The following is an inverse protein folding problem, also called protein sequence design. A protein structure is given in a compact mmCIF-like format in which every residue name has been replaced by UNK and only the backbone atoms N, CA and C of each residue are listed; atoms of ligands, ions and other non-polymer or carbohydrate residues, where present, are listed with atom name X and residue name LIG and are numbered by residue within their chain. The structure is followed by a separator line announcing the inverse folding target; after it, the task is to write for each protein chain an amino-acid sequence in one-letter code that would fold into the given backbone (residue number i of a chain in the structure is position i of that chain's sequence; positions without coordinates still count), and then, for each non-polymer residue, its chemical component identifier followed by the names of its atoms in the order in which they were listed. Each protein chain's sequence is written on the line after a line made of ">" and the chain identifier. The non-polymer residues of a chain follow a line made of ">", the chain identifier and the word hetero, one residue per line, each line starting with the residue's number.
data_IF_069570177859
#
_entry.id   IF_069570177859
#
_cell.length_a   1.000
_cell.length_b   1.000
_cell.length_c   1.000
_cell.angle_alpha   90.00
_cell.angle_beta   90.00
_cell.angle_gamma   90.00
#
_symmetry.space_group_name_H-M   'P 1'
#
loop_
_entity.id
_entity.type
_entity.pdbx_description
1 polymer ?
#
# COMPACT_ATOMS: atom_id res chain seq x y z
N UNK A 1 1.70 -2.41 -12.04
CA UNK A 1 2.39 -1.66 -11.43
C UNK A 1 3.95 -2.21 -11.51
N UNK A 2 4.22 -2.78 -10.50
CA UNK A 2 5.24 -3.34 -10.01
C UNK A 2 5.95 -4.29 -11.22
N UNK A 3 5.31 -4.66 -12.13
CA UNK A 3 6.05 -5.94 -13.35
C UNK A 3 6.75 -4.67 -14.22
N UNK A 4 6.16 -3.73 -14.59
CA UNK A 4 6.32 -1.63 -15.15
C UNK A 4 7.58 -1.15 -14.62
N UNK A 5 8.72 -1.40 -13.37
CA UNK A 5 9.25 -0.88 -12.34
C UNK A 5 8.99 -0.21 -11.38
N UNK A 6 7.43 -0.05 -11.05
CA UNK A 6 7.06 0.70 -9.69
C UNK A 6 7.90 0.57 -8.78
N UNK A 7 8.26 1.33 -8.12
CA UNK A 7 9.10 0.78 -6.41
C UNK A 7 8.40 1.75 -5.37
N UNK A 8 7.31 2.55 -5.65
CA UNK A 8 6.39 3.09 -4.84
C UNK A 8 5.28 3.42 -5.74
N UNK A 9 4.41 2.93 -4.92
CA UNK A 9 3.11 2.58 -5.60
C UNK A 9 1.67 3.83 -4.35
N UNK A 10 1.67 4.93 -4.50
CA UNK A 10 0.41 5.71 -4.02
C UNK A 10 -0.77 4.95 -4.53
N UNK A 11 -1.92 5.15 -3.17
CA UNK A 11 -2.63 4.81 -3.12
C UNK A 11 -3.89 5.54 -2.58
N UNK A 12 -4.21 6.93 -2.74
CA UNK A 12 -4.71 7.54 -1.87
C UNK A 12 -6.74 7.39 -2.09
N UNK A 13 -7.02 7.14 -0.68
CA UNK A 13 -8.42 7.19 -0.63
C UNK A 13 -9.60 8.10 -0.39
N UNK A 14 -10.56 8.12 -0.83
CA UNK A 14 -12.47 8.44 -0.48
C UNK A 14 -12.92 7.66 0.32
N UNK A 15 -12.52 7.23 0.92
CA UNK A 15 -13.26 5.85 1.51
C UNK A 15 -13.79 6.35 3.11
N UNK A 16 -15.55 6.80 2.67
CA UNK A 16 -15.94 6.97 3.83
C UNK A 16 -16.39 6.01 5.34
N UNK A 17 -17.30 6.76 6.01
CA UNK A 17 -17.43 5.49 7.45
C UNK A 17 -16.44 4.66 7.92
N UNK A 18 -16.80 4.29 9.48
CA UNK A 18 -16.30 3.49 9.77
C UNK A 18 -15.28 4.69 10.71
N UNK A 19 -14.25 4.53 11.98
CA UNK A 19 -13.56 4.59 12.47
C UNK A 19 -11.77 5.04 11.97
N UNK A 20 -10.75 6.24 12.54
CA UNK A 20 -9.69 5.83 11.82
C UNK A 20 -8.92 4.11 12.65
N UNK A 21 -9.04 4.08 13.07
CA UNK A 21 -8.54 2.50 13.91
C UNK A 21 -9.03 1.15 12.95
N UNK A 22 -10.58 1.52 12.86
CA UNK A 22 -11.50 0.49 11.87
C UNK A 22 -10.77 0.65 10.32
N UNK A 23 -10.33 1.67 9.61
CA UNK A 23 -10.09 1.90 8.62
C UNK A 23 -8.30 1.47 8.73
N UNK A 24 -7.54 1.83 9.66
CA UNK A 24 -6.15 0.99 9.72
C UNK A 24 -6.21 -0.17 10.00
N UNK A 25 -6.83 -0.96 10.79
CA UNK A 25 -6.93 -2.39 10.52
C UNK A 25 -7.44 -3.03 9.41
N UNK A 26 -8.81 -2.46 9.00
CA UNK A 26 -8.84 -3.06 7.23
C UNK A 26 -7.72 -2.38 6.54
N UNK A 27 -6.67 -1.67 6.40
CA UNK A 27 -5.50 -1.32 5.03
C UNK A 27 -4.83 -2.27 5.86
N UNK A 28 -4.29 -2.95 6.92
CA UNK A 28 -2.83 -3.62 7.11
C UNK A 28 -3.78 -4.71 6.72
N UNK A 29 -4.39 -5.75 6.46
CA UNK A 29 -5.04 -6.80 5.94
C UNK A 29 -4.34 -7.21 4.74
N UNK A 30 -4.70 -6.16 3.91
CA UNK A 30 -4.22 -6.31 2.44
C UNK A 30 -3.04 -5.48 1.91
N UNK A 31 -2.89 -3.62 2.91
CA UNK A 31 -1.73 -3.14 2.10
C UNK A 31 -0.49 -4.04 2.32
N UNK A 32 0.31 -4.22 2.99
CA UNK A 32 1.40 -4.29 3.88
C UNK A 32 1.53 -6.21 3.29
N UNK A 33 0.57 -7.18 2.98
CA UNK A 33 0.89 -8.08 1.80
C UNK A 33 1.50 -7.49 0.57
N UNK A 34 0.76 -6.65 0.20
CA UNK A 34 0.69 -6.10 -1.58
C UNK A 34 2.17 -5.24 -1.31
N UNK A 35 2.82 -5.02 -0.35
CA UNK A 35 4.13 -4.20 -0.18
C UNK A 35 5.31 -5.47 -0.43
N UNK A 36 4.88 -6.39 0.86
CA UNK A 36 5.65 -7.64 1.10
C UNK A 36 5.57 -8.22 -0.22
N UNK A 37 4.60 -8.56 -0.92
CA UNK A 37 4.53 -9.82 -2.12
C UNK A 37 5.20 -9.45 -3.32
N UNK A 38 5.21 -7.94 -3.38
CA UNK A 38 5.84 -7.37 -4.71
C UNK A 38 7.28 -6.73 -4.53
N UNK A 39 7.37 -6.44 -3.15
CA UNK A 39 8.76 -5.85 -2.92
C UNK A 39 8.78 -3.89 -3.61
N UNK A 40 7.25 -3.58 -2.77
CA UNK A 40 7.47 -2.37 -3.00
C UNK A 40 7.25 -1.18 -2.11
N UNK A 41 7.12 -0.11 -1.88
CA UNK A 41 6.75 0.88 -0.90
C UNK A 41 5.61 1.43 -1.36
N UNK A 42 4.74 0.92 -0.11
CA UNK A 42 2.68 1.86 -0.60
C UNK A 42 2.89 2.84 0.40
N UNK A 43 1.93 4.16 -0.28
CA UNK A 43 2.19 5.18 0.29
C UNK A 43 0.20 5.14 0.45
N UNK A 44 -0.34 5.16 1.22
CA UNK A 44 -1.60 5.29 1.42
C UNK A 44 -2.21 6.33 2.55
N UNK A 45 -3.17 7.41 1.52
CA UNK A 45 -3.85 8.35 2.34
C UNK A 45 -5.51 8.21 2.41
N UNK A 46 -6.20 8.86 3.25
CA UNK A 46 -7.49 8.49 3.42
C UNK A 46 -7.88 10.07 3.44
N UNK A 47 -9.12 10.69 2.62
CA UNK A 47 -9.91 11.84 2.65
C UNK A 47 -9.99 11.63 4.64
N UNK A 48 -10.32 13.48 4.99
CA UNK A 48 -10.43 13.51 5.86
C UNK A 48 -11.99 14.54 6.09
N UNK A 49 -12.75 14.49 7.24
CA UNK A 49 -13.58 15.70 7.29
C UNK A 49 -14.97 15.05 6.41
N UNK A 50 -16.01 16.06 6.40
CA UNK A 50 -17.48 15.48 5.86
C UNK A 50 -17.48 16.35 4.27
N UNK A 51 -18.12 15.72 3.09
CA UNK A 51 -18.67 16.24 2.42
C UNK A 51 -20.10 16.82 2.24
N UNK A 52 -20.13 17.54 1.60
CA UNK A 52 -21.34 18.31 1.00
C UNK A 52 -23.11 17.25 0.82
N UNK A 53 -22.17 16.31 1.05
CA UNK A 53 -23.76 15.08 0.39
C UNK A 53 -23.67 14.27 2.09
N UNK A 54 -23.25 14.58 3.32
CA UNK A 54 -23.16 14.18 4.40
C UNK A 54 -22.24 12.43 4.66
N UNK A 55 -21.35 12.55 3.78
CA UNK A 55 -20.87 11.70 3.66
C UNK A 55 -19.18 11.61 4.70
N UNK A 56 -19.17 10.96 5.99
CA UNK A 56 -17.89 11.27 6.90
C UNK A 56 -16.75 10.85 6.55
N UNK A 57 -15.56 11.13 6.35
CA UNK A 57 -14.09 10.49 5.82
C UNK A 57 -13.42 10.76 7.52
N UNK A 58 -13.02 9.03 7.83
CA UNK A 58 -12.04 9.26 9.19
C UNK A 58 -10.57 9.98 9.00
N UNK A 59 -10.01 9.93 7.81
CA UNK A 59 -9.09 9.96 8.03
C UNK A 59 -8.21 8.78 7.73
N UNK A 60 -6.85 8.79 7.84
CA UNK A 60 -5.72 8.01 8.29
C UNK A 60 -4.76 7.94 6.87
N UNK A 61 -3.82 7.80 7.16
CA UNK A 61 -2.46 7.47 6.51
C UNK A 61 -0.97 6.92 7.00
N UNK A 62 -0.62 6.18 6.44
CA UNK A 62 0.56 4.86 6.03
C UNK A 62 1.30 5.13 5.33
N UNK A 63 2.70 4.38 5.88
CA UNK A 63 3.79 4.61 4.58
C UNK A 63 4.29 3.11 4.95
N UNK A 64 4.09 1.57 4.32
CA UNK A 64 4.82 0.55 4.37
C UNK A 64 6.11 0.39 3.74
N UNK A 65 7.25 -0.27 4.26
CA UNK A 65 8.19 -0.75 3.72
C UNK A 65 8.10 -1.73 2.93
N UNK A 66 8.90 -2.21 1.83
CA UNK A 66 8.66 -3.49 1.11
C UNK A 66 8.80 -4.67 1.79
N UNK A 67 9.57 -4.50 2.87
CA UNK A 67 9.09 -5.97 3.78
C UNK A 67 8.12 -6.01 4.33
N UNK A 68 7.12 -5.39 4.34
CA UNK A 68 5.43 -5.30 4.80
C UNK A 68 5.71 -4.73 6.19
N UNK A 69 6.52 -4.13 6.69
CA UNK A 69 6.61 -3.16 7.92
C UNK A 69 5.78 -1.85 7.17
N UNK A 70 5.27 -1.50 8.78
CA UNK A 70 4.50 0.05 9.05
C UNK A 70 5.86 1.07 9.41
N UNK A 71 6.24 1.98 8.33
CA UNK A 71 7.35 2.60 8.48
C UNK A 71 6.92 3.93 9.57
N UNK A 72 5.63 4.37 9.35
CA UNK A 72 5.16 5.66 10.00
C UNK A 72 3.35 5.51 9.13
N UNK A 73 3.00 5.78 10.42
CA UNK A 73 1.43 6.58 10.47
C UNK A 73 1.10 7.13 11.10
N UNK A 74 -0.54 7.95 10.61
CA UNK A 74 -1.08 8.65 11.22
C UNK A 74 -2.63 8.30 11.29
N UNK A 75 -3.51 8.11 12.84
CA UNK A 75 -4.85 7.59 12.39
C UNK A 75 -5.75 8.41 13.09
N UNK A 76 -4.93 9.71 13.85
CA UNK A 76 -5.57 11.01 13.95
C UNK A 76 -6.82 11.65 12.92
N UNK A 77 -7.98 11.60 13.75
CA UNK A 77 -8.90 12.60 13.03
C UNK A 77 -8.71 13.99 11.91
N UNK A 78 -7.35 14.26 12.14
CA UNK A 78 -7.79 15.94 11.53
C UNK A 78 -6.42 15.70 10.56
N UNK A 79 -6.42 16.86 10.09
CA UNK A 79 -5.17 16.91 8.66
C UNK A 79 -4.63 17.54 8.87
N UNK A 80 -3.41 16.41 8.31
CA UNK A 80 -2.15 16.24 9.28
C UNK A 80 -1.16 15.84 7.73
N UNK A 81 0.18 16.42 8.26
CA UNK A 81 1.11 15.68 6.82
C UNK A 81 2.04 15.03 7.77
N UNK A 82 2.28 13.85 6.73
CA UNK A 82 2.96 12.53 6.83
C UNK A 82 4.50 12.83 6.07
N UNK A 83 5.52 12.52 6.94
CA UNK A 83 6.70 12.28 6.48
C UNK A 83 7.29 11.14 6.17
N UNK A 84 7.75 10.19 5.23
CA UNK A 84 9.21 9.30 5.73
C UNK A 84 10.19 9.92 3.82
N UNK A 85 11.18 9.24 4.70
CA UNK A 85 12.08 8.89 4.21
C UNK A 85 12.39 7.28 3.07
N UNK A 86 12.33 7.46 1.81
CA UNK A 86 11.74 5.63 1.38
C UNK A 86 13.59 5.43 0.26
N UNK A 87 14.12 4.82 1.11
CA UNK A 87 15.96 4.36 1.21
C UNK A 87 15.78 3.54 0.07
N UNK A 88 16.67 3.44 -0.88
CA UNK A 88 16.15 2.94 -2.03
C UNK A 88 17.26 1.06 -1.68
N UNK A 89 18.19 1.47 -0.63
CA UNK A 89 18.97 0.17 -0.05
C UNK A 89 17.58 -0.61 0.96
N UNK A 90 16.58 -0.13 1.01
CA UNK A 90 15.30 -0.92 1.94
C UNK A 90 14.77 -2.17 0.69
N UNK A 91 15.03 -1.05 -0.54
CA UNK A 91 14.27 -1.97 -1.88
C UNK A 91 15.31 -3.44 -2.26
N UNK A 92 16.57 -2.96 -2.58
CA UNK A 92 17.78 -3.72 -2.23
C UNK A 92 17.90 -4.95 -1.67
N UNK A 93 17.63 -4.72 -0.07
CA UNK A 93 17.52 -5.55 1.17
C UNK A 93 16.88 -6.71 0.78
N UNK A 94 15.37 -6.29 0.57
CA UNK A 94 14.61 -7.63 0.19
C UNK A 94 14.26 -7.91 -1.21
N UNK A 95 14.72 -7.55 -2.12
CA UNK A 95 15.31 -7.91 -3.81
C UNK A 95 16.54 -9.01 -3.29
N UNK A 96 17.53 -8.71 -2.81
CA UNK A 96 18.41 -9.16 -2.82
C UNK A 96 18.90 -10.66 -1.45
N UNK A 97 17.40 -10.44 -1.05
CA UNK A 97 16.99 -11.55 -0.12
C UNK A 97 16.11 -12.94 -0.68
N UNK A 98 17.02 -13.80 -0.62
CA UNK A 98 17.14 -15.12 -1.47
C UNK A 98 14.78 -16.18 -1.16
N UNK A 99 15.14 -15.28 0.18
CA UNK A 99 12.89 -15.66 0.86
C UNK A 99 12.29 -14.74 0.08
N UNK A 100 12.52 -13.30 -0.12
CA UNK A 100 11.59 -12.38 -0.05
C UNK A 100 11.20 -11.67 -1.21
N UNK A 101 12.06 -12.00 -2.14
CA UNK A 101 11.72 -11.49 -3.95
C UNK A 101 11.10 -12.30 -4.58
N UNK A 102 9.48 -12.60 -4.79
CA UNK A 102 9.01 -13.41 -5.10
C UNK A 102 8.49 -13.04 -6.82
N UNK A 103 8.96 -11.53 -6.70
CA UNK A 103 8.72 -11.39 -8.64
C UNK A 103 9.35 -11.91 -9.81
N UNK A 104 10.33 -12.44 -9.33
CA UNK A 104 11.34 -12.65 -10.11
C UNK A 104 10.56 -14.18 -10.88
N UNK A 105 9.90 -14.74 -9.83
CA UNK A 105 9.43 -16.48 -9.66
C UNK A 105 7.89 -16.42 -10.29
N UNK A 106 7.57 -15.01 -10.76
CA UNK A 106 6.25 -15.73 -11.78
C UNK A 106 6.09 -15.99 -12.90
N UNK A 107 5.16 -16.78 -13.15
CA UNK A 107 5.21 -17.76 -14.21
C UNK A 107 4.07 -16.71 -15.46
N UNK A 108 4.46 -15.84 -16.12
CA UNK A 108 3.40 -15.08 -16.80
C UNK A 108 2.96 -16.07 -18.34
N UNK A 109 3.65 -17.15 -18.58
CA UNK A 109 3.49 -18.41 -19.34
C UNK A 109 2.61 -19.26 -18.92
N UNK A 110 2.62 -18.93 -18.32
CA UNK A 110 0.60 -20.26 -17.55
C UNK A 110 -0.13 -19.23 -17.22
N UNK A 111 -0.34 -17.73 -17.46
CA UNK A 111 -1.37 -16.95 -17.17
C UNK A 111 -2.28 -16.63 -18.65
N UNK A 112 -1.42 -16.64 -19.52
CA UNK A 112 -1.45 -16.38 -20.86
C UNK A 112 -3.05 -16.36 -21.43
N UNK A 113 -3.69 -17.98 -20.65
CA UNK A 113 -4.75 -19.04 -21.63
C UNK A 113 -5.69 -18.50 -20.97
N UNK A 114 -6.04 -17.56 -19.42
CA UNK A 114 -6.86 -16.95 -18.47
C UNK A 114 -7.34 -15.72 -19.21
N UNK A 115 -6.30 -15.04 -19.49
CA UNK A 115 -6.85 -13.57 -20.87
C UNK A 115 -7.52 -13.68 -21.83
N UNK A 116 -7.44 -14.42 -22.76
CA UNK A 116 -7.80 -15.04 -23.92
C UNK A 116 -9.35 -15.88 -23.78
N UNK A 117 -9.43 -16.27 -22.29
CA UNK A 117 -11.35 -16.63 -22.76
C UNK A 117 -12.17 -15.26 -22.44
N UNK A 118 -12.05 -14.73 -23.31
CA UNK A 118 -13.44 -13.48 -23.18
C UNK A 118 -14.98 -13.87 -23.58
#
# INVERSE_FOLDING_TARGET
>A
MTARGAEVIFIPHASPRGNPEEKHTSWMRHLTARAYDNSVFIVACNQIGENCNGLAFPGNALVIGPGGEVMVKDTRPRASMLLADLKAADLEAVRNHPMRHFFPHRRPDLYFSISEQK
#
